data_IF_794341742072
#
_entry.id   IF_794341742072
#
_cell.length_a   1.000
_cell.length_b   1.000
_cell.length_c   1.000
_cell.angle_alpha   90.00
_cell.angle_beta   90.00
_cell.angle_gamma   90.00
#
_symmetry.space_group_name_H-M   'P 1'
#
loop_
_entity.id
_entity.type
_entity.pdbx_description
1 polymer ?
#
# COMPACT_ATOMS: atom_id res chain seq x y z
N UNK A 1 -7.99 31.20 19.55
CA UNK A 1 -6.73 31.30 18.49
C UNK A 1 -5.91 30.18 18.06
N UNK A 2 -5.88 29.61 17.27
CA UNK A 2 -4.16 28.57 17.29
C UNK A 2 -2.95 30.03 17.66
N UNK A 3 -2.22 28.93 18.07
CA UNK A 3 -1.02 30.18 18.48
C UNK A 3 -0.84 29.87 17.31
N UNK A 4 0.53 30.52 16.74
CA UNK A 4 1.61 30.27 15.48
C UNK A 4 2.74 29.21 16.24
N UNK A 5 2.73 28.61 14.90
CA UNK A 5 3.96 27.02 14.87
C UNK A 5 3.19 25.96 15.89
N UNK A 6 2.05 25.82 16.32
CA UNK A 6 0.77 25.18 16.70
C UNK A 6 0.65 23.95 15.68
N UNK A 7 0.94 23.09 15.37
CA UNK A 7 0.32 21.63 14.99
C UNK A 7 -0.60 20.32 15.39
N UNK A 8 -1.25 20.18 14.38
CA UNK A 8 -1.72 18.81 15.19
C UNK A 8 -2.25 17.61 14.19
N UNK A 9 -2.16 16.23 14.56
CA UNK A 9 -2.35 15.36 13.56
C UNK A 9 -3.85 15.58 13.19
N UNK A 10 -4.15 15.39 11.86
CA UNK A 10 -5.50 15.41 11.41
C UNK A 10 -5.72 13.48 11.17
N UNK A 11 -4.69 13.36 10.36
CA UNK A 11 -4.98 11.65 10.70
C UNK A 11 -3.46 11.42 10.35
N UNK A 12 -3.54 9.67 10.28
CA UNK A 12 -2.47 9.08 10.52
C UNK A 12 -2.79 7.10 9.97
N UNK A 13 -1.89 6.84 9.87
CA UNK A 13 -2.20 5.16 10.16
C UNK A 13 -2.24 4.87 11.10
N UNK A 14 -3.37 3.98 11.18
CA UNK A 14 -3.72 3.04 12.54
C UNK A 14 -2.88 1.46 12.38
N UNK A 15 -1.79 1.57 11.49
CA UNK A 15 -1.12 0.08 11.57
C UNK A 15 -0.03 0.60 10.93
N UNK A 16 0.54 0.08 9.73
CA UNK A 16 1.61 0.25 9.31
C UNK A 16 1.84 1.29 8.51
N UNK A 17 3.05 2.31 9.12
CA UNK A 17 3.36 3.26 7.02
C UNK A 17 3.40 2.78 6.00
N UNK A 18 2.97 3.93 5.00
CA UNK A 18 3.30 3.09 3.47
C UNK A 18 4.54 2.80 2.92
N UNK A 19 5.30 3.38 3.26
CA UNK A 19 6.86 2.47 3.04
C UNK A 19 7.22 1.54 3.49
N UNK A 20 6.21 1.06 5.08
CA UNK A 20 6.68 -0.18 5.06
C UNK A 20 5.84 -1.40 4.77
N UNK A 21 4.56 -1.11 4.18
CA UNK A 21 3.48 -1.79 3.53
C UNK A 21 3.99 -2.23 1.88
N UNK A 22 4.79 -1.55 1.60
CA UNK A 22 5.69 -1.28 0.25
C UNK A 22 6.95 -2.48 0.39
N UNK A 23 7.67 -2.65 1.59
CA UNK A 23 8.13 -3.22 2.05
C UNK A 23 7.94 -4.71 2.19
N UNK A 24 7.05 -4.77 2.81
CA UNK A 24 6.42 -6.03 3.14
C UNK A 24 5.66 -6.75 1.94
N UNK A 25 4.91 -6.19 1.11
CA UNK A 25 4.83 -6.54 0.02
C UNK A 25 5.75 -6.79 -1.13
N UNK A 26 6.65 -6.40 -1.10
CA UNK A 26 8.17 -6.55 -1.86
C UNK A 26 8.55 -7.97 -1.28
N UNK A 27 8.72 -8.26 -0.12
CA UNK A 27 9.20 -9.40 0.51
C UNK A 27 8.08 -10.53 0.21
N UNK A 28 6.64 -10.24 0.27
CA UNK A 28 5.84 -11.48 -0.27
C UNK A 28 6.14 -11.77 -1.83
N UNK A 29 6.21 -10.72 -2.50
CA UNK A 29 6.72 -11.08 -4.01
C UNK A 29 8.14 -11.39 -4.10
N UNK A 30 8.91 -11.85 -3.39
CA UNK A 30 10.06 -12.19 -3.40
C UNK A 30 11.34 -11.24 -4.37
N UNK A 31 10.96 -9.60 -3.92
CA UNK A 31 11.54 -8.59 -3.87
C UNK A 31 12.99 -7.99 -3.36
N UNK A 32 13.92 -7.74 -3.70
CA UNK A 32 14.92 -7.08 -2.89
C UNK A 32 14.52 -5.76 -2.03
N UNK A 33 15.07 -5.56 -0.97
CA UNK A 33 15.17 -4.26 0.21
C UNK A 33 16.11 -2.83 -0.57
N UNK A 34 15.47 -1.73 -0.62
CA UNK A 34 14.28 -1.43 -0.06
C UNK A 34 12.84 -1.97 -1.01
N UNK A 35 11.86 -1.92 -0.79
CA UNK A 35 11.06 -2.64 -1.94
C UNK A 35 10.06 -1.60 -2.57
N UNK A 36 9.77 -0.59 -2.09
CA UNK A 36 9.45 0.50 -2.59
C UNK A 36 9.37 0.82 -4.12
N UNK A 37 10.98 1.32 -4.05
CA UNK A 37 11.68 1.36 -5.58
C UNK A 37 11.29 -0.12 -6.66
N UNK A 38 11.53 -1.21 -6.05
CA UNK A 38 11.60 -2.38 -6.69
C UNK A 38 9.85 -2.40 -7.22
N UNK A 39 8.36 -2.13 -6.44
CA UNK A 39 7.25 -2.26 -6.66
C UNK A 39 7.37 -1.29 -7.72
N UNK A 40 7.80 -0.10 -7.59
CA UNK A 40 7.49 1.29 -8.46
C UNK A 40 7.70 1.02 -9.96
N UNK A 41 9.24 0.53 -10.05
CA UNK A 41 9.05 -0.11 -11.25
C UNK A 41 8.89 -1.12 -11.90
N UNK A 42 8.22 -1.87 -11.71
CA UNK A 42 7.12 -2.85 -12.25
C UNK A 42 6.22 -2.58 -12.43
N UNK A 43 5.45 -1.58 -11.53
CA UNK A 43 3.90 -1.24 -11.57
C UNK A 43 4.23 -0.24 -13.18
N UNK A 44 5.06 0.48 -13.11
CA UNK A 44 5.62 1.27 -14.27
C UNK A 44 5.52 0.39 -15.52
N UNK A 45 6.78 -0.80 -15.94
CA UNK A 45 6.66 -1.59 -16.23
C UNK A 45 5.36 -1.84 -17.15
N UNK A 46 4.30 -2.24 -16.38
CA UNK A 46 3.28 -2.95 -16.25
C UNK A 46 2.20 -2.07 -17.17
N UNK A 47 2.36 -0.88 -16.79
CA UNK A 47 1.50 0.44 -17.05
C UNK A 47 2.23 0.31 -18.79
N UNK A 48 3.27 0.75 -19.42
CA UNK A 48 3.90 0.54 -20.80
C UNK A 48 3.55 -0.31 -21.19
N UNK A 49 3.60 -1.46 -21.02
CA UNK A 49 3.24 -3.05 -21.69
C UNK A 49 1.88 -3.14 -21.41
N UNK A 50 1.15 -2.20 -21.28
CA UNK A 50 -0.18 -1.99 -21.30
C UNK A 50 -0.96 -3.74 -20.63
N UNK A 51 -0.48 -4.13 -19.95
CA UNK A 51 -0.52 -5.26 -19.12
C UNK A 51 -1.97 -5.15 -18.38
N UNK A 52 -3.49 -6.32 -18.80
CA UNK A 52 -4.28 -5.84 -18.03
C UNK A 52 -4.41 -6.20 -16.39
N UNK A 53 -5.55 -5.54 -15.86
CA UNK A 53 -5.31 -5.12 -14.47
C UNK A 53 -5.73 -7.03 -14.11
N UNK A 54 -4.90 -7.94 -13.23
CA UNK A 54 -5.25 -8.78 -12.80
C UNK A 54 -6.22 -9.02 -11.35
N UNK A 55 -5.88 -7.92 -10.82
CA UNK A 55 -6.92 -7.93 -9.31
C UNK A 55 -7.20 -6.39 -8.66
N UNK A 56 -8.35 -6.71 -8.54
CA UNK A 56 -8.92 -4.95 -7.67
C UNK A 56 -8.57 -5.24 -6.17
N UNK A 57 -7.79 -4.62 -5.97
CA UNK A 57 -7.30 -4.19 -4.59
C UNK A 57 -8.38 -3.38 -3.76
N UNK A 58 -8.22 -3.55 -2.17
CA UNK A 58 -9.34 -2.91 -1.74
C UNK A 58 -8.63 -1.47 -1.46
N UNK A 59 -9.60 -0.34 -1.17
CA UNK A 59 -9.52 0.90 -1.13
C UNK A 59 -9.99 1.25 0.39
N UNK A 60 -8.35 0.97 1.55
CA UNK A 60 -8.76 1.15 2.66
C UNK A 60 -9.49 2.52 3.83
N UNK A 61 -10.46 2.28 4.01
CA UNK A 61 -11.28 3.46 5.01
C UNK A 61 -11.46 4.05 4.25
N UNK A 62 -12.03 4.09 3.08
CA UNK A 62 -12.78 5.31 2.06
C UNK A 62 -13.98 5.74 2.37
N UNK A 63 -14.67 4.65 3.68
CA UNK A 63 -16.08 5.31 3.13
C UNK A 63 -16.16 5.76 5.20
N UNK A 64 -15.19 5.80 5.75
CA UNK A 64 -15.21 6.21 6.83
C UNK A 64 -15.10 8.16 7.16
N UNK A 65 -15.56 8.24 8.09
CA UNK A 65 -15.82 9.97 8.42
C UNK A 65 -14.20 10.36 8.76
N UNK A 66 -13.30 9.61 8.84
CA UNK A 66 -12.03 10.20 9.21
C UNK A 66 -10.81 10.05 8.01
N UNK A 67 -9.69 11.05 9.03
CA UNK A 67 -8.43 10.90 7.58
C UNK A 67 -7.40 10.20 8.11
N UNK A 68 -7.54 8.90 9.09
CA UNK A 68 -6.74 7.96 9.37
C UNK A 68 -6.60 7.02 8.03
N UNK A 69 -5.99 6.21 8.29
CA UNK A 69 -5.80 5.17 7.31
C UNK A 69 -5.48 3.64 7.54
N UNK A 70 -4.88 3.09 6.76
CA UNK A 70 -4.74 1.46 7.20
C UNK A 70 -4.24 1.19 5.86
N UNK A 71 -3.18 -0.14 6.44
CA UNK A 71 -2.89 -0.91 4.76
C UNK A 71 -3.06 -2.27 5.28
N UNK A 72 -3.13 -2.88 6.57
CA UNK A 72 -3.53 -4.21 6.56
C UNK A 72 -3.98 -4.89 5.84
N UNK A 73 -5.45 -4.26 5.52
CA UNK A 73 -6.34 -5.33 4.21
C UNK A 73 -5.82 -5.13 3.22
N UNK A 74 -5.16 -4.26 2.61
CA UNK A 74 -4.59 -4.30 1.55
C UNK A 74 -3.32 -5.20 1.16
N UNK A 75 -2.35 -5.39 2.44
CA UNK A 75 -1.20 -6.56 2.33
C UNK A 75 -1.47 -7.80 2.52
N UNK A 76 -2.83 -7.63 3.31
CA UNK A 76 -3.47 -9.19 2.98
C UNK A 76 -4.29 -9.66 2.49
N UNK A 77 -5.21 -9.29 1.08
CA UNK A 77 -5.26 -8.91 -0.07
C UNK A 77 -4.56 -9.41 -1.09
N UNK A 78 -2.78 -9.14 -0.92
CA UNK A 78 -2.38 -9.04 -2.10
C UNK A 78 -1.74 -10.73 -1.50
N UNK A 79 -1.20 -10.74 -0.31
CA UNK A 79 -0.71 -11.99 -0.17
C UNK A 79 -2.36 -13.17 -0.42
N UNK A 80 -2.89 -12.89 -0.14
CA UNK A 80 -4.11 -13.92 -0.86
C UNK A 80 -4.35 -14.27 -2.18
N UNK A 81 -3.74 -13.01 -3.19
CA UNK A 81 -3.84 -12.92 -4.50
C UNK A 81 -2.58 -13.77 -4.78
N UNK A 82 -1.20 -13.86 -4.34
CA UNK A 82 -0.04 -14.17 -4.54
C UNK A 82 -0.26 -15.79 -4.00
N UNK A 83 -0.54 -16.19 -2.49
CA UNK A 83 -1.31 -17.51 -2.79
C UNK A 83 -1.90 -18.46 -3.80
N UNK A 84 -2.84 -17.98 -4.53
CA UNK A 84 -3.50 -18.10 -5.68
C UNK A 84 -3.18 -17.98 -6.75
N UNK A 85 -2.14 -17.55 -6.86
CA UNK A 85 -1.28 -17.80 -8.06
C UNK A 85 -0.15 -18.86 -8.21
N UNK A 86 0.19 -19.43 -6.92
CA UNK A 86 0.82 -20.49 -6.97
C UNK A 86 0.94 -21.64 -6.98
N UNK A 87 -0.55 -21.90 -7.14
CA UNK A 87 -1.54 -22.95 -7.07
C UNK A 87 -2.04 -23.30 -8.14
#
# INVERSE_FOLDING_TARGET
>A
MKEWMQYEYLGRTRDDAAGEAFDKVARMLGLPYPGGPHISRLAEDSRQNNLPRAVTLPRPMLKEDTYDFSFSGLKTAVLRFTEQQQT
#
